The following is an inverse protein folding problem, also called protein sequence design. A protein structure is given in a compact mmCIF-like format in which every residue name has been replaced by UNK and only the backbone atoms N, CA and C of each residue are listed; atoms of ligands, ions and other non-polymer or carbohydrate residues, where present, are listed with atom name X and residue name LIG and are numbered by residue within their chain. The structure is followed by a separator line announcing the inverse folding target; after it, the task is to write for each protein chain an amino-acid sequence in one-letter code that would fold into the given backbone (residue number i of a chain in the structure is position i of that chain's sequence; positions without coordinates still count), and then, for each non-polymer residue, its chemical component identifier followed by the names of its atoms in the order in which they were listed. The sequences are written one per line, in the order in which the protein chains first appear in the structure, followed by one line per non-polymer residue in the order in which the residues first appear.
data_IF_963473951770
#
_entry.id   IF_963473951770
#
_cell.length_a   1.000
_cell.length_b   1.000
_cell.length_c   1.000
_cell.angle_alpha   90.00
_cell.angle_beta   90.00
_cell.angle_gamma   90.00
#
_symmetry.space_group_name_H-M   'P 1'
#
loop_
_entity.id
_entity.type
_entity.pdbx_description
1 polymer ?
#
# COMPACT_ATOMS: atom_id res chain seq x y z
N UNK A 1 19.66 -23.55 5.04
CA UNK A 1 20.51 -22.76 5.18
C UNK A 1 19.84 -21.60 5.76
N UNK A 2 20.94 -20.40 6.65
CA UNK A 2 20.40 -19.35 7.38
C UNK A 2 19.75 -18.64 6.19
N UNK A 3 18.68 -17.77 7.06
CA UNK A 3 17.74 -16.57 6.18
C UNK A 3 18.46 -15.54 5.49
N UNK A 4 17.91 -15.02 4.39
CA UNK A 4 18.93 -13.98 4.08
C UNK A 4 18.75 -12.87 4.77
N UNK A 5 19.65 -12.26 4.83
CA UNK A 5 19.73 -11.03 6.01
C UNK A 5 18.46 -9.78 5.65
N UNK A 6 18.24 -9.84 4.61
CA UNK A 6 16.96 -8.83 4.03
C UNK A 6 16.06 -9.23 3.21
N UNK A 7 15.35 -8.53 3.05
CA UNK A 7 14.75 -8.72 1.20
C UNK A 7 14.43 -7.30 0.77
N UNK A 8 14.14 -7.93 -0.66
CA UNK A 8 13.72 -6.31 -1.79
C UNK A 8 12.51 -5.75 -1.01
N UNK A 9 12.17 -4.54 -1.16
CA UNK A 9 11.09 -3.55 -0.99
C UNK A 9 10.70 -3.07 -2.42
N UNK A 10 10.09 -3.89 -3.20
CA UNK A 10 9.82 -2.63 -4.26
C UNK A 10 8.62 -1.88 -4.40
N UNK A 11 9.04 -0.81 -3.72
CA UNK A 11 8.16 0.43 -3.03
C UNK A 11 8.87 1.59 -2.85
N UNK A 12 8.62 2.88 -3.35
CA UNK A 12 8.93 4.06 -3.27
C UNK A 12 8.25 4.12 -2.07
N UNK A 13 7.43 4.16 -0.93
CA UNK A 13 6.72 4.54 -0.08
C UNK A 13 7.19 4.59 1.44
N UNK A 14 7.97 6.02 1.65
CA UNK A 14 8.65 5.93 3.17
C UNK A 14 7.65 5.28 4.32
N UNK A 15 6.35 5.23 4.11
CA UNK A 15 5.34 4.48 5.08
C UNK A 15 5.57 2.86 4.82
N UNK A 16 5.64 2.30 3.91
CA UNK A 16 6.37 0.75 4.02
C UNK A 16 7.66 0.40 4.50
N UNK A 17 8.52 1.32 4.05
CA UNK A 17 9.66 1.19 5.00
C UNK A 17 9.68 0.92 6.18
N UNK A 18 9.05 2.39 7.10
CA UNK A 18 8.41 2.67 8.72
C UNK A 18 8.16 0.92 8.89
N UNK A 19 6.76 0.65 8.46
CA UNK A 19 6.75 -0.60 8.94
C UNK A 19 6.92 -1.66 9.20
N UNK A 20 8.12 -2.01 7.56
CA UNK A 20 8.83 -3.31 7.55
C UNK A 20 10.20 -2.81 8.98
N UNK A 21 10.73 -1.91 8.95
CA UNK A 21 11.50 -1.58 10.30
C UNK A 21 10.99 -1.91 11.93
N UNK A 22 9.81 -1.48 11.68
CA UNK A 22 8.86 -1.68 12.81
C UNK A 22 8.42 -3.10 13.52
N UNK A 23 8.66 -4.54 12.60
CA UNK A 23 8.69 -5.47 12.50
C UNK A 23 10.21 -5.97 12.40
N UNK A 24 10.96 -5.86 12.11
CA UNK A 24 12.95 -5.80 12.64
C UNK A 24 12.90 -6.54 11.05
N UNK A 25 12.44 -6.26 10.01
CA UNK A 25 12.60 -6.83 8.85
C UNK A 25 13.22 -5.61 8.14
N UNK A 26 14.97 -6.63 7.53
CA UNK A 26 15.91 -5.49 7.02
C UNK A 26 15.60 -5.42 5.70
N UNK A 27 16.01 -4.28 5.10
CA UNK A 27 15.35 -4.45 3.25
C UNK A 27 16.01 -3.61 2.55
N UNK A 28 16.06 -3.66 1.32
CA UNK A 28 16.84 -2.96 0.18
C UNK A 28 15.56 -2.81 -0.70
N UNK A 29 15.74 -1.69 -1.17
CA UNK A 29 15.27 -0.78 -2.28
C UNK A 29 15.42 -1.80 -3.14
N UNK A 30 14.18 -1.97 -4.55
CA UNK A 30 14.13 -2.32 -5.51
C UNK A 30 13.18 -1.90 -6.41
N UNK A 31 13.73 -0.19 -6.93
CA UNK A 31 13.01 0.52 -7.64
C UNK A 31 12.84 0.57 -8.74
N UNK A 32 11.45 0.75 -9.81
CA UNK A 32 11.50 0.81 -10.87
C UNK A 32 12.97 2.20 -12.07
N UNK A 33 13.33 1.44 -12.75
CA UNK A 33 14.36 2.07 -13.36
C UNK A 33 13.48 3.43 -14.47
N UNK A 34 14.07 4.36 -14.72
CA UNK A 34 13.64 5.54 -15.64
C UNK A 34 12.59 5.03 -16.73
N UNK A 35 13.24 3.93 -17.70
CA UNK A 35 12.46 3.03 -18.57
C UNK A 35 11.24 2.05 -18.37
N UNK A 36 10.81 1.94 -17.13
CA UNK A 36 9.93 1.34 -16.61
C UNK A 36 9.03 2.07 -16.33
N UNK A 37 7.35 1.88 -17.10
CA UNK A 37 6.27 2.33 -16.84
C UNK A 37 5.51 1.22 -16.03
N UNK A 38 6.05 2.34 -14.69
CA UNK A 38 5.44 1.41 -13.43
C UNK A 38 3.71 1.98 -13.12
N UNK A 39 3.45 3.12 -13.81
CA UNK A 39 2.31 3.59 -13.43
C UNK A 39 0.94 2.99 -13.70
N UNK A 40 1.25 2.52 -15.45
CA UNK A 40 0.59 1.83 -16.39
C UNK A 40 -0.04 0.71 -15.97
N UNK A 41 0.81 0.30 -14.83
CA UNK A 41 0.26 -1.40 -14.36
C UNK A 41 -1.08 -0.88 -13.14
N UNK A 42 -1.02 0.47 -12.63
CA UNK A 42 -2.17 0.78 -11.77
C UNK A 42 -3.55 1.13 -12.33
N UNK A 43 -3.49 1.05 -13.95
CA UNK A 43 -4.70 1.15 -14.67
C UNK A 43 -6.17 0.57 -14.16
N UNK A 44 -7.32 1.15 -13.59
CA UNK A 44 -8.69 0.38 -13.09
C UNK A 44 -9.36 0.04 -14.67
N UNK A 45 -9.29 -1.38 -14.47
CA UNK A 45 -10.45 -1.94 -15.85
C UNK A 45 -12.01 -1.73 -15.53
N UNK A 46 -12.41 -1.64 -16.68
CA UNK A 46 -13.34 -1.52 -16.87
C UNK A 46 -14.57 -2.54 -15.70
N UNK A 47 -15.18 -2.34 -14.53
CA UNK A 47 -16.24 -3.13 -14.00
C UNK A 47 -15.33 -3.47 -13.05
N UNK A 48 -13.98 -3.69 -12.65
CA UNK A 48 -12.86 -4.48 -11.62
C UNK A 48 -13.92 -3.84 -10.26
N UNK A 49 -13.77 -4.96 -9.34
CA UNK A 49 -14.36 -5.18 -7.65
C UNK A 49 -12.77 -4.27 -7.48
N UNK A 50 -12.79 -3.15 -6.06
CA UNK A 50 -11.52 -2.70 -5.56
C UNK A 50 -10.77 -3.73 -5.57
N UNK A 51 -11.24 -4.95 -4.51
CA UNK A 51 -10.59 -6.23 -4.04
C UNK A 51 -9.54 -6.99 -5.19
N UNK A 52 -10.33 -6.89 -6.46
CA UNK A 52 -9.51 -7.85 -7.58
C UNK A 52 -8.68 -6.58 -8.25
N UNK A 53 -8.81 -5.84 -8.23
CA UNK A 53 -7.85 -4.41 -8.57
C UNK A 53 -6.67 -4.60 -7.88
N UNK A 54 -6.81 -4.34 -6.59
CA UNK A 54 -5.86 -4.39 -5.86
C UNK A 54 -4.51 -5.26 -5.68
N UNK A 55 -5.34 -6.76 -6.02
CA UNK A 55 -4.77 -7.76 -5.97
C UNK A 55 -3.94 -7.91 -7.31
N UNK A 56 -4.52 -7.81 -8.55
CA UNK A 56 -3.98 -7.95 -9.60
C UNK A 56 -3.15 -6.91 -10.01
N UNK A 57 -2.78 -5.71 -9.91
CA UNK A 57 -1.81 -4.66 -9.30
C UNK A 57 -0.53 -5.40 -8.58
N UNK A 58 -1.14 -5.48 -7.60
CA UNK A 58 0.35 -6.13 -6.92
C UNK A 58 0.85 -7.17 -7.27
N UNK A 59 0.36 -8.33 -8.18
CA UNK A 59 0.59 -9.23 -8.81
C UNK A 59 1.45 -8.75 -10.06
N UNK A 60 0.99 -7.72 -11.03
CA UNK A 60 1.69 -7.52 -11.54
C UNK A 60 2.68 -6.54 -11.59
N UNK A 61 2.92 -5.87 -10.14
CA UNK A 61 4.20 -4.93 -9.62
C UNK A 61 5.27 -6.31 -9.16
N UNK A 62 4.72 -7.54 -9.09
CA UNK A 62 5.62 -8.16 -8.17
C UNK A 62 6.05 -9.13 -9.68
N UNK A 63 5.58 -9.30 -10.89
CA UNK A 63 6.39 -9.91 -11.98
C UNK A 63 7.13 -8.77 -12.99
N UNK A 64 6.98 -7.45 -12.55
CA UNK A 64 7.70 -6.77 -13.12
C UNK A 64 8.83 -6.42 -12.06
N UNK A 65 8.66 -6.51 -10.92
CA UNK A 65 9.57 -6.78 -9.63
C UNK A 65 10.77 -7.63 -10.10
N UNK A 66 10.18 -8.75 -10.49
CA UNK A 66 11.07 -10.35 -10.59
C UNK A 66 11.85 -10.40 -12.34
N UNK A 67 11.41 -9.42 -13.09
CA UNK A 67 12.20 -9.40 -14.00
C UNK A 67 13.60 -7.97 -14.00
N UNK A 68 12.93 -6.98 -13.00
CA UNK A 68 13.99 -6.22 -12.51
C UNK A 68 15.36 -6.91 -12.06
N UNK A 69 14.85 -7.61 -10.94
CA UNK A 69 16.07 -8.39 -10.16
C UNK A 69 16.65 -9.18 -11.02
N UNK A 70 15.86 -9.59 -11.86
CA UNK A 70 17.01 -10.58 -13.16
C UNK A 70 18.07 -9.82 -14.26
N UNK A 71 17.23 -8.45 -14.61
CA UNK A 71 18.38 -8.01 -15.23
C UNK A 71 19.82 -7.37 -14.23
N UNK A 72 19.46 -7.25 -13.05
CA UNK A 72 20.15 -6.54 -12.20
C UNK A 72 21.29 -7.35 -11.97
N UNK A 73 20.79 -8.26 -12.00
CA UNK A 73 21.81 -9.77 -11.64
C UNK A 73 21.94 -9.44 -9.86
N UNK A 74 20.44 -9.05 -9.63
CA UNK A 74 20.40 -9.39 -8.01
C UNK A 74 20.56 -10.83 -7.71
N UNK A 75 20.66 -10.49 -6.07
CA UNK A 75 20.96 -12.00 -4.92
C UNK A 75 18.76 -12.57 -5.17
N UNK A 76 19.28 -14.02 -5.11
CA UNK A 76 18.01 -14.50 -5.29
C UNK A 76 17.19 -14.65 -3.78
N UNK A 77 16.63 -13.19 -3.22
CA UNK A 77 16.15 -13.04 -1.86
C UNK A 77 14.17 -12.65 -2.30
N UNK A 78 13.78 -12.44 -1.01
CA UNK A 78 12.35 -12.03 -1.36
C UNK A 78 12.17 -11.05 -1.68
N UNK A 79 11.28 -10.95 -2.67
CA UNK A 79 10.59 -9.52 -2.99
C UNK A 79 9.11 -9.26 -2.68
N UNK A 80 8.98 -8.17 -1.56
CA UNK A 80 8.17 -7.56 -1.17
C UNK A 80 7.25 -6.66 -2.18
N UNK A 81 5.78 -6.82 -3.03
CA UNK A 81 5.24 -5.65 -3.41
C UNK A 81 3.85 -5.45 -2.30
N UNK A 82 3.54 -4.31 -2.20
CA UNK A 82 2.36 -3.95 -1.76
C UNK A 82 1.47 -2.65 -2.76
N UNK A 83 0.26 -3.27 -2.92
CA UNK A 83 -0.96 -1.70 -3.17
C UNK A 83 -2.14 -1.69 -2.31
N UNK A 84 -2.61 -0.31 -2.53
CA UNK A 84 -3.64 0.29 -1.55
C UNK A 84 -4.22 1.19 -2.05
N UNK A 85 -5.22 0.69 -1.80
CA UNK A 85 -6.61 1.50 -2.57
C UNK A 85 -8.02 2.13 -1.47
N UNK A 86 -8.82 3.21 -2.05
CA UNK A 86 -9.74 3.04 -1.09
C UNK A 86 -10.90 3.24 -2.15
N UNK A 87 -11.98 2.88 -1.47
CA UNK A 87 -13.24 2.35 -2.02
C UNK A 87 -14.39 3.00 -1.39
N UNK A 88 -15.25 3.66 -2.06
CA UNK A 88 -16.52 4.46 -1.72
C UNK A 88 -17.84 3.29 -2.26
N UNK A 89 -18.65 2.45 -1.73
CA UNK A 89 -18.98 1.45 -2.90
C UNK A 89 -18.04 0.57 -3.59
N UNK A 90 -18.32 0.61 -4.32
CA UNK A 90 -18.00 -0.16 -6.15
C UNK A 90 -16.62 1.22 -6.75
N UNK A 91 -16.93 2.30 -5.95
CA UNK A 91 -15.72 3.49 -6.37
C UNK A 91 -14.62 3.08 -6.34
N UNK A 92 -13.58 3.10 -6.45
CA UNK A 92 -12.29 3.08 -6.83
C UNK A 92 -11.70 5.03 -6.56
N UNK A 93 -11.46 5.24 -5.34
CA UNK A 93 -10.55 6.63 -5.09
C UNK A 93 -9.19 6.35 -4.98
N UNK A 94 -8.48 6.77 -6.06
CA UNK A 94 -6.98 6.93 -6.59
C UNK A 94 -6.20 7.64 -5.97
N UNK A 95 -5.17 7.96 -6.54
CA UNK A 95 -4.39 9.38 -5.62
C UNK A 95 -5.21 10.56 -6.31
N UNK A 96 -5.21 11.52 -5.22
CA UNK A 96 -5.65 12.77 -6.33
C UNK A 96 -4.88 13.60 -7.62
N UNK A 97 -4.85 13.92 -8.54
CA UNK A 97 -4.68 14.61 -9.59
C UNK A 97 -3.85 16.22 -9.62
N UNK A 98 -4.64 16.87 -8.26
CA UNK A 98 -4.57 17.85 -8.21
C UNK A 98 -5.56 18.42 -7.10
N UNK A 99 -5.17 19.31 -6.17
CA UNK A 99 -5.84 20.14 -4.81
C UNK A 99 -7.34 19.76 -5.07
N UNK A 100 -8.11 20.03 -6.20
CA UNK A 100 -9.73 20.09 -6.04
C UNK A 100 -9.88 18.74 -6.58
N UNK A 101 -9.33 18.21 -7.17
CA UNK A 101 -9.95 16.68 -6.74
C UNK A 101 -9.72 15.89 -5.15
N UNK A 102 -8.61 16.25 -5.09
CA UNK A 102 -8.31 15.86 -3.46
C UNK A 102 -9.32 16.63 -2.48
N UNK A 103 -9.94 17.68 -2.61
CA UNK A 103 -11.61 18.20 -2.11
C UNK A 103 -12.55 17.60 -2.56
N UNK A 104 -12.88 17.07 -3.79
CA UNK A 104 -13.73 16.26 -4.16
C UNK A 104 -13.87 14.84 -3.23
N UNK A 105 -12.50 14.45 -3.03
CA UNK A 105 -12.58 13.13 -2.86
C UNK A 105 -12.93 12.89 -0.88
N UNK A 106 -12.33 14.48 -0.27
CA UNK A 106 -12.77 14.76 0.77
C UNK A 106 -13.76 14.60 1.49
N UNK A 107 -15.13 15.63 0.52
CA UNK A 107 -16.18 15.72 0.31
C UNK A 107 -16.62 14.49 0.64
N UNK A 108 -16.39 13.27 -0.40
CA UNK A 108 -16.65 11.81 -0.14
C UNK A 108 -16.89 11.36 0.61
N UNK A 109 -16.00 11.77 0.92
CA UNK A 109 -15.48 10.21 2.91
C UNK A 109 -15.53 11.28 3.89
N UNK A 110 -16.20 12.71 4.25
CA UNK A 110 -16.77 13.07 5.00
C UNK A 110 -18.14 12.64 5.47
N UNK A 111 -17.70 12.27 6.74
CA UNK A 111 -18.88 11.68 8.01
C UNK A 111 -19.57 10.39 7.45
N UNK A 112 -18.58 10.06 6.24
CA UNK A 112 -18.86 8.15 5.37
C UNK A 112 -18.08 7.46 6.57
N UNK A 113 -17.95 6.13 5.92
CA UNK A 113 -17.34 4.81 6.15
C UNK A 113 -17.02 4.40 4.73
N UNK A 114 -15.83 4.53 4.59
CA UNK A 114 -15.22 3.76 3.62
C UNK A 114 -14.18 2.50 3.86
N UNK A 115 -13.96 1.78 2.70
CA UNK A 115 -12.72 0.63 2.27
C UNK A 115 -11.50 0.55 2.19
N UNK A 116 -10.66 0.46 3.27
CA UNK A 116 -9.68 0.96 2.08
C UNK A 116 -8.87 -0.83 2.08
N UNK A 117 -8.35 -1.06 1.02
CA UNK A 117 -8.13 -2.53 0.52
C UNK A 117 -6.61 -2.02 0.67
N UNK A 118 -5.75 -3.27 1.07
CA UNK A 118 -4.08 -3.42 0.69
C UNK A 118 -3.94 -4.30 0.62
N UNK A 119 -3.16 -4.87 -0.81
CA UNK A 119 -2.62 -6.64 -1.16
C UNK A 119 -1.50 -6.26 -0.81
N UNK A 120 -0.71 -7.30 -0.72
CA UNK A 120 0.92 -7.63 -0.85
C UNK A 120 1.25 -9.00 -1.73
N UNK A 121 2.08 -9.13 -2.26
CA UNK A 121 2.90 -10.32 -3.28
C UNK A 121 3.94 -9.99 -2.82
N UNK A 122 4.95 -11.63 -2.29
CA UNK A 122 5.94 -11.85 -2.05
C UNK A 122 6.23 -12.98 -2.92
N UNK A 123 7.33 -12.95 -3.38
CA UNK A 123 7.92 -14.30 -4.52
C UNK A 123 9.45 -14.26 -3.88
N UNK A 124 9.71 -15.59 -3.80
CA UNK A 124 11.20 -16.11 -3.54
C UNK A 124 11.02 -17.29 -4.28
N UNK A 125 12.17 -17.50 -5.49
CA UNK A 125 12.40 -18.77 -6.17
C UNK A 125 11.01 -18.74 -7.08
N UNK A 126 10.50 -19.81 -6.74
CA UNK A 126 9.47 -20.64 -7.67
C UNK A 126 7.81 -19.92 -6.80
N UNK A 127 8.51 -19.64 -5.27
CA UNK A 127 6.67 -19.44 -4.57
C UNK A 127 6.76 -17.95 -4.29
N UNK A 128 5.31 -18.41 -4.71
CA UNK A 128 4.44 -16.58 -4.71
C UNK A 128 3.98 -16.91 -3.36
N UNK A 129 3.51 -15.81 -2.61
CA UNK A 129 2.01 -15.69 -1.72
C UNK A 129 1.44 -14.31 -1.87
N UNK A 130 0.23 -14.45 -1.87
CA UNK A 130 -0.57 -12.98 -1.84
C UNK A 130 -1.72 -13.16 -0.74
N UNK A 131 -1.48 -11.77 -0.10
CA UNK A 131 -2.54 -11.74 0.93
C UNK A 131 -3.64 -10.55 0.78
N UNK A 132 -4.69 -10.24 1.12
CA UNK A 132 -5.16 -8.91 0.69
C UNK A 132 -5.87 -8.59 1.96
N UNK A 133 -5.77 -7.25 2.20
CA UNK A 133 -6.54 -6.92 3.92
C UNK A 133 -7.70 -5.48 4.07
N UNK A 134 -8.93 -6.08 4.01
CA UNK A 134 -9.63 -5.10 3.81
C UNK A 134 -9.90 -4.44 5.28
N UNK A 135 -9.59 -2.77 5.40
CA UNK A 135 -10.25 -2.04 6.59
C UNK A 135 -11.15 -0.93 6.54
N UNK A 136 -12.20 -0.48 7.33
CA UNK A 136 -13.03 0.00 7.15
C UNK A 136 -12.41 1.05 8.19
N UNK A 137 -12.53 2.57 7.54
CA UNK A 137 -12.56 4.34 8.04
C UNK A 137 -13.62 5.12 8.09
N UNK A 138 -13.72 5.18 9.60
CA UNK A 138 -15.40 6.50 9.40
C UNK A 138 -14.16 7.88 9.66
N UNK A 139 -14.99 8.59 9.15
CA UNK A 139 -14.48 10.25 9.11
C UNK A 139 -16.04 10.16 10.00
N UNK A 140 -15.49 11.56 10.63
CA UNK A 140 -16.21 12.67 11.57
C UNK A 140 -17.06 13.82 9.98
N UNK A 141 -17.72 14.19 10.36
CA UNK A 141 -17.99 15.34 9.10
C UNK A 141 -17.36 16.53 8.99
N UNK A 142 -16.57 16.81 8.16
CA UNK A 142 -15.31 17.87 7.85
C UNK A 142 -16.32 18.77 6.96
N UNK A 143 -16.00 20.13 7.64
CA UNK A 143 -16.52 21.43 7.09
C UNK A 143 -15.65 21.38 5.91
N UNK A 144 -16.31 22.41 4.80
CA UNK A 144 -15.33 22.96 3.28
C UNK A 144 -13.95 23.43 4.28
N UNK A 145 -14.02 24.18 5.11
CA UNK A 145 -12.82 25.04 5.48
C UNK A 145 -12.07 24.16 5.75
N UNK A 146 -12.42 22.91 6.84
CA UNK A 146 -11.23 21.82 7.13
C UNK A 146 -10.72 21.49 6.11
N UNK A 147 -11.45 20.66 4.96
CA UNK A 147 -11.63 20.04 3.62
C UNK A 147 -9.72 20.96 2.95
N UNK A 148 -10.46 22.08 3.06
CA UNK A 148 -9.40 23.00 2.45
C UNK A 148 -7.95 23.64 3.00
N UNK A 149 -7.69 23.60 4.44
CA UNK A 149 -7.10 24.02 5.32
C UNK A 149 -6.39 22.62 5.53
N UNK A 150 -6.75 21.22 4.99
CA UNK A 150 -5.85 19.68 4.65
C UNK A 150 -5.47 19.71 3.73
N UNK A 151 -6.43 20.06 2.79
CA UNK A 151 -6.07 19.90 1.36
C UNK A 151 -4.24 21.00 1.07
N UNK A 152 -4.64 22.10 1.52
CA UNK A 152 -3.36 23.07 2.00
C UNK A 152 -1.71 22.89 2.22
N UNK A 153 -1.92 21.67 3.21
CA UNK A 153 -0.84 21.18 3.84
C UNK A 153 -0.11 20.51 2.82
N UNK A 154 -0.38 20.08 1.87
CA UNK A 154 0.47 19.54 0.29
C UNK A 154 -0.28 17.59 1.17
N UNK A 155 0.00 17.40 2.26
CA UNK A 155 -0.50 15.95 2.75
C UNK A 155 -1.89 15.13 2.02
N UNK A 156 -2.68 15.44 1.57
CA UNK A 156 -3.56 14.90 0.47
C UNK A 156 -2.94 14.14 -0.90
N UNK A 157 -1.64 15.02 -1.17
CA UNK A 157 -0.96 14.20 -2.45
C UNK A 157 -0.26 13.04 -2.39
N UNK A 158 -0.31 12.04 -3.22
CA UNK A 158 0.41 11.02 -3.90
C UNK A 158 -0.23 9.75 -2.57
N UNK A 159 -1.54 10.07 -1.87
CA UNK A 159 -2.22 8.89 -1.38
C UNK A 159 -3.76 8.69 -1.82
N UNK A 160 -3.99 7.22 -1.97
CA UNK A 160 -5.15 6.70 -2.14
C UNK A 160 -6.57 7.38 -1.31
N UNK A 161 -7.42 8.19 -1.58
CA UNK A 161 -8.63 8.72 -1.27
C UNK A 161 -7.81 9.95 -0.53
N UNK A 162 -6.89 11.03 -0.67
CA UNK A 162 -6.45 11.95 -0.76
C UNK A 162 -6.57 12.05 0.97
N UNK A 163 -6.05 10.96 1.64
CA UNK A 163 -5.63 11.28 2.96
C UNK A 163 -4.60 10.22 3.38
N UNK A 164 -4.02 10.65 4.76
CA UNK A 164 -3.05 9.30 5.64
C UNK A 164 -3.14 9.27 7.03
N UNK A 165 -3.21 7.94 7.20
CA UNK A 165 -4.15 7.62 8.28
C UNK A 165 -2.57 8.46 9.82
N UNK A 166 -1.92 8.27 9.34
CA UNK A 166 -0.95 8.87 10.30
C UNK A 166 -0.41 10.21 10.16
N UNK A 167 -1.27 10.73 9.33
CA UNK A 167 -0.90 12.38 9.58
C UNK A 167 -2.25 13.08 10.04
N UNK A 168 -2.54 14.41 9.87
CA UNK A 168 -3.06 15.23 9.83
C UNK A 168 -4.55 14.91 9.87
N UNK A 169 -4.68 14.07 8.52
CA UNK A 169 -6.43 13.69 8.71
C UNK A 169 -6.53 12.62 9.83
N UNK A 170 -5.96 12.28 11.09
CA UNK A 170 -6.40 11.40 12.13
C UNK A 170 -7.47 12.04 13.04
N UNK A 171 -7.34 13.92 12.88
CA UNK A 171 -7.83 14.11 13.41
C UNK A 171 -9.51 13.89 13.20
N UNK A 172 -9.53 13.81 11.46
CA UNK A 172 -10.70 12.99 11.30
C UNK A 172 -12.10 12.41 11.40
N UNK A 173 -10.41 11.05 11.74
CA UNK A 173 -10.48 9.69 11.77
C UNK A 173 -11.44 9.24 13.24
N UNK A 174 -13.14 9.22 13.38
CA UNK A 174 -13.66 8.38 14.10
C UNK A 174 -13.41 7.13 14.55
N UNK A 175 -13.20 6.70 13.59
CA UNK A 175 -13.05 5.00 13.96
C UNK A 175 -12.31 4.31 12.65
N UNK A 176 -11.39 3.19 13.21
CA UNK A 176 -11.05 2.11 12.40
C UNK A 176 -11.86 0.64 12.78
N UNK A 177 -11.56 -0.11 11.45
CA UNK A 177 -11.78 -1.35 11.72
C UNK A 177 -11.15 -2.24 10.97
N UNK A 178 -10.63 -3.39 11.55
CA UNK A 178 -9.54 -3.99 10.45
C UNK A 178 -7.99 -3.53 11.11
N UNK A 179 -7.43 -3.99 10.11
CA UNK A 179 -5.57 -3.57 10.28
C UNK A 179 -4.75 -1.73 9.90
N UNK A 180 -4.70 -1.20 10.73
CA UNK A 180 -3.88 -0.05 10.91
C UNK A 180 -2.94 0.55 9.68
N UNK A 181 -2.06 -1.29 10.20
CA UNK A 181 -0.89 -1.13 9.08
C UNK A 181 -1.59 -1.22 7.53
N UNK A 182 -2.21 -1.75 7.62
CA UNK A 182 -2.99 -1.84 6.27
C UNK A 182 -3.46 -0.84 5.65
N UNK A 183 -4.28 0.05 6.00
CA UNK A 183 -4.79 1.34 5.97
C UNK A 183 -3.52 2.29 5.62
N UNK A 184 -1.86 2.16 6.65
CA UNK A 184 -0.82 3.03 5.76
C UNK A 184 -0.37 2.40 4.90
N UNK A 185 -0.60 1.38 4.71
CA UNK A 185 -0.16 0.65 3.20
C UNK A 185 0.91 -0.54 3.31
N UNK A 186 1.17 -0.68 4.70
CA UNK A 186 1.31 -2.22 4.64
C UNK A 186 1.04 -3.67 5.34
N UNK A 187 0.21 -3.94 5.36
CA UNK A 187 -0.68 -5.32 6.54
C UNK A 187 0.91 -5.97 6.98
N UNK A 188 0.77 -5.92 8.46
CA UNK A 188 1.90 -6.00 9.10
C UNK A 188 1.93 -7.47 9.60
N UNK A 189 0.57 -7.95 10.30
CA UNK A 189 0.36 -9.25 10.22
C UNK A 189 0.26 -10.52 8.99
N UNK A 190 -0.34 -10.05 8.52
CA UNK A 190 -0.13 -10.51 6.80
C UNK A 190 0.91 -10.95 5.93
N UNK A 191 1.59 -9.94 6.35
CA UNK A 191 3.12 -9.43 5.61
C UNK A 191 3.92 -10.17 6.18
N UNK A 192 4.21 -10.67 7.97
CA UNK A 192 4.77 -11.18 8.95
C UNK A 192 4.20 -12.84 7.99
N UNK A 193 3.21 -13.07 7.99
CA UNK A 193 2.53 -14.96 7.50
C UNK A 193 3.30 -15.37 6.44
N UNK A 194 2.82 -14.37 5.19
CA UNK A 194 4.01 -14.34 3.93
C UNK A 194 5.14 -14.62 3.92
N UNK A 195 5.95 -14.13 4.48
CA UNK A 195 7.22 -13.49 4.95
C UNK A 195 7.71 -15.31 5.14
N UNK A 196 6.74 -15.48 6.26
CA UNK A 196 7.04 -17.36 7.01
C UNK A 196 6.88 -18.19 6.12
N UNK A 197 5.83 -17.79 5.09
CA UNK A 197 5.27 -18.92 4.21
C UNK A 197 5.95 -19.40 2.91
N UNK A 198 6.88 -18.43 2.50
CA UNK A 198 7.74 -17.86 1.75
C UNK A 198 9.35 -18.61 2.13
N UNK A 199 9.29 -18.76 3.24
CA UNK A 199 10.64 -19.01 3.99
C UNK A 199 11.30 -18.49 5.25
N UNK A 200 10.60 -17.00 4.37
CA UNK A 200 11.46 -15.75 5.18
C UNK A 200 11.85 -16.14 7.18
N UNK A 201 12.88 -16.15 7.61
CA UNK A 201 12.36 -16.26 8.99
C UNK A 201 12.18 -14.61 9.61
N UNK A 202 11.34 -13.87 10.16
CA UNK A 202 10.53 -12.79 10.69
C UNK A 202 11.66 -12.87 12.34
N UNK A 203 11.89 -14.00 12.63
CA UNK A 203 12.63 -14.40 14.16
C UNK A 203 13.87 -13.36 13.99
N UNK A 204 14.36 -12.13 14.75
CA UNK A 204 15.58 -12.29 15.47
C UNK A 204 15.16 -11.15 16.87
N UNK A 205 13.56 -11.80 17.43
CA UNK A 205 13.52 -11.59 18.51
C UNK A 205 14.97 -11.95 19.52
N UNK A 206 15.12 -10.88 20.02
CA UNK A 206 16.42 -11.35 21.03
C UNK A 206 15.72 -11.51 21.86
#
# INVERSE_FOLDING_TARGET
MPSPGFIYLASQSPRRRELLAQIGVAHELLLPTPDEDAESLEVVLPGEAPDAYVQRVTALKLIAARVRLTRAGGQNRPILCADTTVAMGDAILGKPEHEDDAKRMLRALSGQTHRVFTAIAIGWGDKTVQACCESRVTFAAMSDAEIADYVASGEPMGKAGAYGVQGRAAAFIARIEGSYSGIMGLPLFETAQALREVGFACNKTS
#
